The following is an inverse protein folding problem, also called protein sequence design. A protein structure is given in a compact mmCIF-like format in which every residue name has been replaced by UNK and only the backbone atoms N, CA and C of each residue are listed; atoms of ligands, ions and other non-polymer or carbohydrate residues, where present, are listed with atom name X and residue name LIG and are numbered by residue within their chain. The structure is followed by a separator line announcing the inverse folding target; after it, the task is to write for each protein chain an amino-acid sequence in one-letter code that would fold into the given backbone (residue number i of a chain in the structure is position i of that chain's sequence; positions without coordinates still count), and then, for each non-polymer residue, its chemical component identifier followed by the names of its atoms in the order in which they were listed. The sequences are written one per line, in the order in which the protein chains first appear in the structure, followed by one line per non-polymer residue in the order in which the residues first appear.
data_IF_695550115359
#
_entry.id   IF_695550115359
#
_cell.length_a   1.000
_cell.length_b   1.000
_cell.length_c   1.000
_cell.angle_alpha   90.00
_cell.angle_beta   90.00
_cell.angle_gamma   90.00
#
_symmetry.space_group_name_H-M   'P 1'
#
loop_
_entity.id
_entity.type
_entity.pdbx_description
1 polymer ?
#
# COMPACT_ATOMS: atom_id res chain seq x y z
N UNK A 1 2.52 6.34 -28.36
CA UNK A 1 2.73 7.35 -27.81
C UNK A 1 4.58 7.39 -26.77
N UNK A 2 5.16 8.28 -26.95
CA UNK A 2 6.51 8.34 -26.05
C UNK A 2 6.01 9.40 -24.95
N UNK A 3 6.10 8.81 -23.56
CA UNK A 3 5.98 9.81 -22.55
C UNK A 3 7.54 10.10 -22.13
N UNK A 4 7.41 11.65 -22.02
CA UNK A 4 8.29 12.89 -21.51
C UNK A 4 8.36 13.01 -20.47
N UNK A 5 9.66 12.45 -19.84
CA UNK A 5 9.23 13.12 -18.15
C UNK A 5 10.88 14.35 -18.08
N UNK A 6 10.10 15.69 -17.43
CA UNK A 6 11.36 16.22 -16.91
C UNK A 6 11.38 16.29 -15.56
N UNK A 7 12.45 15.67 -15.38
CA UNK A 7 13.64 15.29 -13.82
C UNK A 7 14.05 16.49 -13.83
N UNK A 8 14.38 17.09 -12.15
CA UNK A 8 15.55 17.95 -12.07
C UNK A 8 16.76 16.79 -11.85
N UNK A 9 18.19 17.30 -12.13
CA UNK A 9 19.08 17.02 -12.01
C UNK A 9 19.42 15.67 -10.88
N UNK A 10 19.41 16.18 -9.58
CA UNK A 10 19.23 15.36 -8.24
C UNK A 10 18.36 14.50 -8.41
N UNK A 11 17.00 14.43 -9.39
CA UNK A 11 16.09 13.16 -9.35
C UNK A 11 16.57 12.09 -10.37
N UNK A 12 17.00 12.71 -11.56
CA UNK A 12 17.92 12.27 -12.81
C UNK A 12 19.05 11.11 -12.33
N UNK A 13 19.73 11.81 -11.48
CA UNK A 13 21.30 11.19 -10.79
C UNK A 13 21.05 10.18 -9.77
N UNK A 14 19.71 10.19 -9.09
CA UNK A 14 19.21 9.44 -8.01
C UNK A 14 18.94 7.98 -8.59
N UNK A 15 17.58 8.38 -9.45
CA UNK A 15 16.82 7.14 -10.49
C UNK A 15 18.22 6.31 -11.24
N UNK A 16 19.51 7.18 -11.55
CA UNK A 16 20.21 6.52 -12.85
C UNK A 16 21.36 5.36 -11.57
N UNK A 17 20.96 5.59 -10.60
CA UNK A 17 21.83 5.27 -9.54
C UNK A 17 20.90 3.94 -9.12
N UNK A 18 19.34 4.19 -8.48
CA UNK A 18 18.96 2.88 -8.17
C UNK A 18 18.85 2.24 -9.52
N UNK A 19 18.95 2.88 -10.54
CA UNK A 19 18.82 2.04 -11.72
C UNK A 19 19.84 0.89 -12.09
N UNK A 20 21.23 1.12 -11.58
CA UNK A 20 22.51 0.52 -11.62
C UNK A 20 22.51 -0.18 -10.31
N UNK A 21 22.10 0.12 -9.39
CA UNK A 21 21.72 -0.88 -8.19
C UNK A 21 21.23 -2.38 -8.71
N UNK A 22 20.09 -2.22 -9.40
CA UNK A 22 19.30 -2.91 -9.75
C UNK A 22 19.47 -3.72 -11.03
N UNK A 23 20.33 -3.62 -11.88
CA UNK A 23 21.04 -3.81 -13.12
C UNK A 23 19.86 -3.68 -14.07
N UNK A 24 19.25 -2.53 -13.82
CA UNK A 24 17.90 -1.97 -15.20
C UNK A 24 18.33 -0.61 -15.68
N UNK A 25 17.99 -0.53 -17.12
CA UNK A 25 18.39 1.00 -17.73
C UNK A 25 17.12 1.61 -17.12
N UNK A 26 17.77 2.85 -16.98
CA UNK A 26 17.11 4.25 -16.44
C UNK A 26 15.35 3.91 -16.98
N UNK A 27 15.19 4.23 -18.00
CA UNK A 27 13.89 3.72 -18.18
C UNK A 27 12.71 2.67 -18.18
N UNK A 28 13.77 1.65 -17.87
CA UNK A 28 13.15 0.76 -17.21
C UNK A 28 12.67 0.44 -16.09
N UNK A 29 13.62 1.28 -15.36
CA UNK A 29 13.62 1.15 -13.94
C UNK A 29 12.40 2.50 -13.54
N UNK A 30 12.06 3.72 -14.14
CA UNK A 30 11.22 4.62 -13.91
C UNK A 30 10.12 4.24 -14.39
N UNK A 31 9.80 3.30 -15.27
CA UNK A 31 8.58 2.83 -16.04
C UNK A 31 8.09 1.78 -14.95
N UNK A 32 8.65 0.61 -14.23
CA UNK A 32 8.34 -0.08 -13.09
C UNK A 32 8.17 0.77 -11.64
N UNK A 33 9.09 1.91 -11.42
CA UNK A 33 8.07 2.73 -10.64
C UNK A 33 6.88 3.38 -10.83
N UNK A 34 6.89 4.22 -12.17
CA UNK A 34 5.25 4.70 -12.46
C UNK A 34 4.71 3.46 -12.21
N UNK A 35 4.40 2.41 -12.45
CA UNK A 35 4.03 1.55 -13.13
C UNK A 35 3.59 0.65 -11.57
N UNK A 36 4.02 0.39 -10.54
CA UNK A 36 4.13 0.13 -8.86
C UNK A 36 3.38 1.39 -8.19
N UNK A 37 3.62 2.30 -8.73
CA UNK A 37 2.84 3.71 -7.60
C UNK A 37 1.33 3.95 -8.34
N UNK A 38 0.97 3.82 -9.63
CA UNK A 38 0.13 3.76 -9.64
C UNK A 38 -0.93 2.82 -9.34
N UNK A 39 -0.20 1.39 -9.78
CA UNK A 39 -1.18 0.00 -9.69
C UNK A 39 -1.20 -0.12 -7.69
N UNK A 40 -0.48 0.71 -6.78
CA UNK A 40 -0.39 0.82 -5.58
C UNK A 40 -1.55 1.96 -5.60
N UNK A 41 -1.51 2.93 -5.96
CA UNK A 41 -2.48 3.89 -5.49
C UNK A 41 -4.11 3.13 -6.34
N UNK A 42 -4.20 2.84 -7.48
CA UNK A 42 -5.67 2.07 -7.78
C UNK A 42 -5.99 1.12 -6.57
N UNK A 43 -5.21 0.19 -6.04
CA UNK A 43 -5.15 -0.59 -4.76
C UNK A 43 -5.49 -0.08 -3.29
N UNK A 44 -4.78 1.34 -2.98
CA UNK A 44 -5.67 1.90 -1.87
C UNK A 44 -6.84 2.50 -2.21
N UNK A 45 -6.75 3.46 -3.32
CA UNK A 45 -8.70 3.68 -3.84
C UNK A 45 -9.41 2.39 -4.09
N UNK A 46 -9.23 1.59 -4.33
CA UNK A 46 -10.22 0.68 -4.12
C UNK A 46 -10.31 0.06 -2.49
N UNK A 47 -9.09 -0.33 -2.22
CA UNK A 47 -9.35 -0.17 -0.09
C UNK A 47 -10.02 0.67 0.34
N UNK A 48 -10.07 1.92 -0.04
CA UNK A 48 -10.69 2.90 0.97
C UNK A 48 -12.29 3.31 0.34
N UNK A 49 -12.36 2.84 -0.97
CA UNK A 49 -13.92 2.41 -1.67
C UNK A 49 -14.50 1.54 -0.83
N UNK A 50 -14.01 0.36 -0.39
CA UNK A 50 -14.53 -0.98 -0.07
C UNK A 50 -14.86 -0.73 1.72
N UNK A 51 -13.73 -0.09 1.99
CA UNK A 51 -13.84 0.47 3.72
C UNK A 51 -15.22 1.41 3.71
N UNK A 52 -15.11 2.72 2.83
CA UNK A 52 -16.74 3.15 3.19
C UNK A 52 -17.71 2.11 2.92
N UNK A 53 -17.88 1.66 1.67
CA UNK A 53 -18.79 1.32 1.69
C UNK A 53 -19.45 -0.06 3.03
N UNK A 54 -18.74 -0.30 3.82
CA UNK A 54 -18.88 -1.01 4.76
C UNK A 54 -19.11 -0.16 5.90
N UNK A 55 -18.98 1.21 6.04
CA UNK A 55 -18.90 2.20 6.81
C UNK A 55 -20.33 2.72 6.64
N UNK A 56 -20.63 2.88 5.45
CA UNK A 56 -22.16 3.16 4.65
C UNK A 56 -23.07 1.95 5.31
N UNK A 57 -22.67 1.00 5.59
CA UNK A 57 -23.67 -0.08 5.47
C UNK A 57 -24.26 -0.16 6.61
N UNK A 58 -25.90 -0.04 7.17
CA UNK A 58 -26.24 0.06 8.26
C UNK A 58 -26.56 -0.93 9.47
N UNK A 59 -25.40 -2.23 9.45
CA UNK A 59 -25.59 -3.67 9.80
C UNK A 59 -24.41 -3.37 11.07
N UNK A 60 -24.63 -3.08 11.95
CA UNK A 60 -23.51 -2.72 12.82
C UNK A 60 -23.18 -4.11 13.26
N UNK A 61 -23.42 -5.62 13.21
CA UNK A 61 -23.12 -6.76 13.80
C UNK A 61 -22.00 -7.17 12.75
N UNK A 62 -22.42 -7.60 11.55
CA UNK A 62 -21.53 -7.76 10.19
C UNK A 62 -20.53 -6.77 10.14
N UNK A 63 -20.68 -5.75 10.42
CA UNK A 63 -19.77 -4.71 10.52
C UNK A 63 -18.52 -5.26 11.51
N UNK A 64 -18.91 -5.51 12.99
CA UNK A 64 -18.04 -6.07 14.18
C UNK A 64 -17.39 -7.47 13.77
N UNK A 65 -18.61 -8.39 13.11
CA UNK A 65 -17.50 -9.88 13.11
C UNK A 65 -16.65 -9.63 11.37
N UNK A 66 -16.64 -8.66 10.67
CA UNK A 66 -15.81 -8.51 9.25
C UNK A 66 -14.58 -7.82 10.09
N UNK A 67 -14.96 -6.97 10.80
CA UNK A 67 -13.81 -6.17 11.60
C UNK A 67 -12.75 -6.64 12.23
N UNK A 68 -13.17 -8.02 13.27
CA UNK A 68 -12.47 -9.14 14.03
C UNK A 68 -11.93 -9.61 13.17
N UNK A 69 -12.46 -10.42 12.09
CA UNK A 69 -11.71 -11.10 11.40
C UNK A 69 -10.85 -10.44 10.23
N UNK A 70 -10.68 -9.26 9.89
CA UNK A 70 -9.67 -8.33 9.34
C UNK A 70 -8.58 -7.88 10.63
N UNK A 71 -8.15 -7.91 11.57
CA UNK A 71 -7.73 -8.17 12.67
C UNK A 71 -6.92 -9.99 12.49
N UNK A 72 -7.39 -10.18 12.84
CA UNK A 72 -6.67 -11.41 12.82
C UNK A 72 -6.09 -12.11 11.69
N UNK A 73 -6.49 -11.64 10.60
CA UNK A 73 -5.80 -11.87 8.91
C UNK A 73 -4.91 -11.19 8.64
N UNK A 74 -4.68 -9.88 9.23
CA UNK A 74 -3.49 -9.21 9.21
C UNK A 74 -2.55 -9.50 10.32
N UNK A 75 -3.01 -9.95 11.46
CA UNK A 75 -1.78 -10.42 12.36
C UNK A 75 -1.34 -11.96 11.62
N UNK A 76 -2.05 -12.83 11.00
CA UNK A 76 -1.89 -13.98 10.86
C UNK A 76 -1.07 -13.97 9.68
N UNK A 77 -1.13 -12.62 8.34
CA UNK A 77 -0.21 -12.40 7.37
C UNK A 77 1.47 -12.11 7.91
N UNK A 78 1.62 -11.03 8.79
CA UNK A 78 2.81 -11.60 9.31
C UNK A 78 3.79 -12.65 9.69
N UNK A 79 4.90 -12.03 9.37
CA UNK A 79 6.15 -13.00 9.18
C UNK A 79 6.78 -12.75 10.85
N UNK A 80 5.95 -12.43 11.49
CA UNK A 80 6.87 -12.01 12.68
C UNK A 80 5.52 -12.43 13.69
N UNK A 81 6.10 -12.48 14.99
CA UNK A 81 5.44 -13.05 16.13
C UNK A 81 4.89 -12.32 17.07
N UNK A 82 5.34 -10.68 16.69
CA UNK A 82 4.68 -10.05 17.20
C UNK A 82 2.98 -9.22 16.64
N UNK A 83 2.12 -9.33 17.22
CA UNK A 83 0.73 -8.64 16.59
C UNK A 83 0.78 -7.27 16.20
N UNK A 84 0.48 -6.83 14.95
CA UNK A 84 -0.16 -5.59 14.68
C UNK A 84 -1.01 -4.77 15.68
N UNK A 85 -1.61 -6.05 15.96
CA UNK A 85 -2.71 -5.44 16.66
C UNK A 85 -3.29 -5.97 18.29
N UNK A 86 -2.07 -5.52 18.97
CA UNK A 86 -2.44 -6.27 20.34
C UNK A 86 -3.61 -5.79 21.05
N UNK A 87 -4.05 -6.86 21.36
CA UNK A 87 -5.56 -6.97 23.06
C UNK A 87 -5.91 -5.58 23.81
N UNK A 88 -4.48 -5.61 24.14
CA UNK A 88 -4.16 -4.94 25.31
C UNK A 88 -4.17 -3.14 25.07
N UNK A 89 -3.94 -2.97 23.64
CA UNK A 89 -4.02 -1.68 23.23
C UNK A 89 -5.35 -1.33 22.31
N UNK A 90 -6.52 -2.19 22.78
CA UNK A 90 -8.11 -2.04 21.94
C UNK A 90 -8.55 -0.83 22.59
N UNK A 91 -8.71 0.18 22.06
CA UNK A 91 -9.25 1.39 22.42
C UNK A 91 -8.52 2.35 22.66
N UNK A 92 -7.05 2.22 22.88
CA UNK A 92 -5.89 2.93 23.04
C UNK A 92 -5.25 3.72 22.33
N UNK A 93 -5.32 2.41 21.27
CA UNK A 93 -4.20 3.35 20.31
C UNK A 93 -4.70 2.61 18.74
N UNK A 94 -5.75 1.76 18.88
CA UNK A 94 -6.81 1.33 17.83
C UNK A 94 -7.98 1.08 18.17
#
# INVERSE_FOLDING_TARGET
MPLTLNLTSEIEQYLSQKAREKGLSLEAYVLKLLKDTILEQEQQTKLVNLLQSWIDEEDEQEQQETGEYLIEALDQDRLSERPLFPAHLKGVTW
#
